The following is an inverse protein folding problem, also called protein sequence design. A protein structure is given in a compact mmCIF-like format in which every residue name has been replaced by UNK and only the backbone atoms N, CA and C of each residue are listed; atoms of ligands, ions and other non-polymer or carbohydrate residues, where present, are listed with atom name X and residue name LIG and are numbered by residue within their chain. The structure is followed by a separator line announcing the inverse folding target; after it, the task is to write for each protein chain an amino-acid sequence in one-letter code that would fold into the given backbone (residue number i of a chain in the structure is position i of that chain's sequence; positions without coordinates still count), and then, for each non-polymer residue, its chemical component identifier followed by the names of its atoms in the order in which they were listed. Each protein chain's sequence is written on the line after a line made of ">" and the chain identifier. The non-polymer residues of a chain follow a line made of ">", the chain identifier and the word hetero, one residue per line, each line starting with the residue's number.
data_IF_942975296433
#
_entry.id   IF_942975296433
#
_cell.length_a   1.000
_cell.length_b   1.000
_cell.length_c   1.000
_cell.angle_alpha   90.00
_cell.angle_beta   90.00
_cell.angle_gamma   90.00
#
_symmetry.space_group_name_H-M   'P 1'
#
loop_
_entity.id
_entity.type
_entity.pdbx_description
1 polymer ?
#
# COMPACT_ATOMS: atom_id res chain seq x y z
N UNK A 1 -22.09 19.43 -29.52
CA UNK A 1 -22.41 19.47 -28.36
C UNK A 1 -21.37 18.36 -27.52
N UNK A 2 -20.50 18.88 -26.86
CA UNK A 2 -19.37 18.18 -26.64
C UNK A 2 -20.04 17.45 -24.91
N UNK A 3 -19.59 16.14 -24.83
CA UNK A 3 -19.97 15.53 -23.21
C UNK A 3 -19.63 16.07 -22.29
N UNK A 4 -19.72 16.81 -21.26
CA UNK A 4 -18.85 17.25 -19.82
C UNK A 4 -17.50 15.86 -19.82
N UNK A 5 -16.70 15.67 -19.92
CA UNK A 5 -15.55 14.89 -19.52
C UNK A 5 -16.43 14.85 -17.87
N UNK A 6 -16.31 13.62 -17.61
CA UNK A 6 -16.75 12.97 -16.37
C UNK A 6 -15.40 13.52 -15.44
N UNK A 7 -16.15 14.01 -14.94
CA UNK A 7 -15.07 14.58 -13.69
C UNK A 7 -14.93 13.46 -12.54
N UNK A 8 -14.11 12.08 -12.79
CA UNK A 8 -14.64 10.97 -12.04
C UNK A 8 -13.78 11.43 -10.64
N UNK A 9 -14.31 11.60 -9.56
CA UNK A 9 -14.13 12.17 -8.05
C UNK A 9 -13.02 11.05 -8.09
N UNK A 10 -11.88 11.84 -8.01
CA UNK A 10 -10.46 11.32 -7.41
C UNK A 10 -11.26 10.67 -6.22
N UNK A 11 -11.65 9.03 -5.75
CA UNK A 11 -11.39 8.62 -4.45
C UNK A 11 -10.70 7.99 -4.09
N UNK A 12 -9.24 7.99 -3.06
CA UNK A 12 -8.69 7.14 -2.73
C UNK A 12 -9.82 6.08 -1.91
N UNK A 13 -9.51 4.64 -2.76
CA UNK A 13 -9.96 3.22 -2.00
C UNK A 13 -9.30 3.35 -0.58
N UNK A 14 -10.13 2.30 0.03
CA UNK A 14 -9.71 2.05 1.97
C UNK A 14 -8.51 1.46 1.78
N UNK A 15 -7.22 1.59 2.79
CA UNK A 15 -6.13 0.45 2.45
C UNK A 15 -6.61 -0.97 2.67
N UNK A 16 -5.30 -1.33 2.25
CA UNK A 16 -5.40 -2.82 1.93
C UNK A 16 -5.50 -3.60 3.04
N UNK A 17 -6.49 -4.40 3.22
CA UNK A 17 -6.42 -5.48 4.73
C UNK A 17 -5.03 -5.63 5.19
N UNK A 18 -5.22 -5.74 6.24
CA UNK A 18 -3.65 -6.34 6.56
C UNK A 18 -4.01 -7.26 7.84
N UNK A 19 -5.45 -7.06 8.70
CA UNK A 19 -6.00 -7.99 9.77
C UNK A 19 -7.03 -8.92 8.79
N UNK A 20 -6.59 -9.84 8.70
CA UNK A 20 -7.51 -11.87 8.41
C UNK A 20 -7.44 -12.33 9.84
N UNK A 21 -8.42 -12.50 10.03
CA UNK A 21 -8.94 -13.02 11.55
C UNK A 21 -9.11 -14.36 11.24
N UNK A 22 -9.62 -14.73 10.11
CA UNK A 22 -10.07 -16.49 9.81
C UNK A 22 -8.62 -17.09 9.35
N UNK A 23 -7.31 -16.47 9.18
CA UNK A 23 -5.90 -17.11 8.83
C UNK A 23 -5.40 -16.94 10.24
N UNK A 24 -5.28 -17.92 10.74
CA UNK A 24 -4.07 -17.89 11.50
C UNK A 24 -2.70 -18.18 10.77
N UNK A 25 -1.82 -17.32 11.44
CA UNK A 25 -0.37 -16.63 10.94
C UNK A 25 0.16 -17.75 11.08
N UNK A 26 2.01 -17.92 10.39
CA UNK A 26 2.62 -18.59 10.27
C UNK A 26 4.14 -17.48 10.78
N UNK A 27 4.41 -18.53 11.58
CA UNK A 27 6.08 -17.06 12.10
C UNK A 27 7.02 -18.06 11.71
N UNK A 28 7.61 -17.80 10.72
CA UNK A 28 9.23 -18.57 10.22
C UNK A 28 10.61 -17.46 10.43
N UNK A 29 10.99 -18.41 10.31
CA UNK A 29 12.57 -18.03 10.05
C UNK A 29 12.97 -16.60 9.14
N UNK A 30 12.39 -17.08 7.86
CA UNK A 30 12.02 -15.96 6.53
C UNK A 30 10.96 -14.85 6.82
N UNK A 31 10.08 -14.96 7.14
CA UNK A 31 9.15 -14.20 7.45
C UNK A 31 9.72 -13.21 8.58
N UNK A 32 10.14 -13.84 9.54
CA UNK A 32 11.58 -12.49 10.81
C UNK A 32 12.16 -12.22 10.14
N UNK A 33 13.17 -13.04 8.65
CA UNK A 33 14.21 -11.71 8.34
C UNK A 33 13.75 -11.13 7.38
N UNK A 34 12.72 -10.90 6.81
CA UNK A 34 12.02 -10.30 5.80
C UNK A 34 11.23 -9.01 6.95
N UNK A 35 11.15 -8.86 8.04
CA UNK A 35 10.42 -8.16 9.00
C UNK A 35 11.60 -7.31 9.94
N UNK A 36 12.80 -8.41 9.78
CA UNK A 36 13.75 -7.63 11.09
C UNK A 36 15.08 -6.95 10.46
N UNK A 37 14.93 -7.74 8.76
CA UNK A 37 16.04 -7.09 7.92
C UNK A 37 15.80 -6.47 6.63
N UNK A 38 15.00 -6.88 6.35
CA UNK A 38 14.67 -6.31 4.66
C UNK A 38 13.87 -5.39 4.78
N UNK A 39 12.54 -5.41 5.56
CA UNK A 39 11.58 -4.25 5.78
C UNK A 39 12.33 -3.18 6.11
N UNK A 40 13.41 -3.94 7.24
CA UNK A 40 14.29 -2.42 7.98
C UNK A 40 15.02 -1.68 7.27
N UNK A 41 15.65 -2.21 6.45
CA UNK A 41 16.45 -1.61 5.56
C UNK A 41 15.70 -0.81 4.36
N UNK A 42 15.05 -1.38 3.83
CA UNK A 42 13.99 -0.69 3.04
C UNK A 42 13.56 0.64 3.65
N UNK A 43 13.08 0.64 4.99
CA UNK A 43 12.33 1.81 5.88
C UNK A 43 13.27 3.16 5.64
N UNK A 44 14.21 2.47 6.03
CA UNK A 44 15.88 3.35 6.19
C UNK A 44 16.06 3.78 4.65
N UNK A 45 15.67 3.64 3.42
CA UNK A 45 16.15 4.24 2.31
C UNK A 45 15.74 5.44 2.10
N UNK A 46 16.73 6.29 1.47
CA UNK A 46 16.23 7.76 1.24
C UNK A 46 15.07 7.95 0.68
N UNK A 47 15.05 6.75 -0.86
CA UNK A 47 13.76 6.86 -1.15
C UNK A 47 12.68 5.72 -0.60
N UNK A 48 12.51 5.97 0.49
CA UNK A 48 11.39 4.57 0.59
C UNK A 48 10.49 5.36 1.28
N UNK A 49 10.23 6.89 1.05
CA UNK A 49 8.90 7.72 1.70
C UNK A 49 8.05 7.88 0.75
N UNK A 50 7.71 7.85 -0.42
CA UNK A 50 7.04 7.37 -1.21
C UNK A 50 6.12 6.01 -0.85
N UNK A 51 6.49 5.46 -0.41
CA UNK A 51 5.88 3.32 -0.49
C UNK A 51 5.92 3.29 0.99
N UNK A 52 6.21 4.01 1.98
CA UNK A 52 5.72 4.48 3.62
C UNK A 52 3.95 4.06 3.89
N UNK A 53 3.35 5.18 2.74
CA UNK A 53 2.09 5.26 3.11
C UNK A 53 1.38 4.76 1.83
N UNK A 54 0.10 4.40 2.04
CA UNK A 54 -0.54 4.35 0.55
C UNK A 54 -0.84 5.83 0.22
N UNK A 55 -0.74 5.07 -1.47
CA UNK A 55 -0.91 6.24 -2.91
C UNK A 55 -1.77 7.53 -2.33
N UNK A 56 -1.74 8.23 -2.55
CA UNK A 56 -3.01 9.45 -2.06
C UNK A 56 -2.87 10.12 -3.54
N UNK A 57 -4.08 9.62 -4.12
CA UNK A 57 -4.32 9.66 -5.58
C UNK A 57 -4.94 11.40 -5.80
N UNK A 58 -5.92 11.64 -4.93
CA UNK A 58 -6.29 13.22 -5.09
C UNK A 58 -5.03 14.15 -4.65
N UNK A 59 -4.26 14.18 -3.76
CA UNK A 59 -3.37 14.67 -2.99
C UNK A 59 -2.60 14.94 -4.21
N UNK A 60 -2.05 13.88 -5.03
CA UNK A 60 -0.74 13.98 -6.09
C UNK A 60 -1.28 14.24 -7.56
N UNK A 61 -3.04 14.67 -7.85
CA UNK A 61 -3.97 14.75 -8.85
C UNK A 61 -3.34 13.46 -9.76
N UNK A 62 -3.57 12.57 -9.61
CA UNK A 62 -3.38 11.17 -10.36
C UNK A 62 -4.53 10.17 -10.26
N UNK A 63 -5.58 10.73 -11.07
CA UNK A 63 -7.14 10.17 -11.75
C UNK A 63 -7.34 8.83 -11.95
N UNK A 64 -6.14 8.08 -12.37
CA UNK A 64 -5.62 7.38 -13.29
C UNK A 64 -5.52 5.82 -12.52
N UNK A 65 -4.71 6.37 -11.09
CA UNK A 65 -3.54 6.04 -10.59
C UNK A 65 -4.78 4.50 -9.86
N UNK A 66 -5.74 4.10 -9.27
CA UNK A 66 -6.59 3.59 -8.56
C UNK A 66 -7.24 2.81 -9.93
N UNK A 67 -7.21 3.32 -11.14
CA UNK A 67 -8.26 2.68 -12.17
C UNK A 67 -7.26 1.47 -12.85
N UNK A 68 -5.87 2.04 -12.77
CA UNK A 68 -4.92 0.99 -13.44
C UNK A 68 -4.26 0.09 -12.52
N UNK A 69 -4.21 0.46 -11.31
CA UNK A 69 -3.30 -0.11 -10.26
C UNK A 69 -4.83 -1.25 -9.14
N UNK A 70 -4.57 -2.10 -9.81
CA UNK A 70 -5.60 -2.90 -8.91
C UNK A 70 -5.59 -3.64 -7.50
N UNK A 71 -4.46 -3.73 -7.16
CA UNK A 71 -3.73 -4.89 -6.16
C UNK A 71 -2.83 -3.28 -5.41
N UNK A 72 -3.45 -2.54 -5.05
CA UNK A 72 -2.28 -1.44 -4.08
C UNK A 72 -1.53 -2.11 -3.30
N UNK A 73 -0.11 -1.60 -2.82
CA UNK A 73 0.53 -2.03 -1.58
C UNK A 73 1.19 -1.30 -1.52
N UNK A 74 1.54 -1.11 -0.13
CA UNK A 74 2.90 0.04 0.49
C UNK A 74 3.44 -0.62 1.77
N UNK A 75 4.58 -0.20 2.47
CA UNK A 75 5.39 -0.38 3.25
C UNK A 75 4.56 -0.47 4.89
N UNK A 76 3.99 0.44 4.64
CA UNK A 76 3.36 0.12 5.99
C UNK A 76 2.35 -1.20 6.38
N UNK A 77 1.78 -1.32 5.26
CA UNK A 77 0.64 -2.60 5.46
C UNK A 77 1.55 -3.91 5.11
N UNK A 78 2.52 -3.67 4.65
CA UNK A 78 3.43 -5.23 4.99
C UNK A 78 3.92 -5.05 6.09
N UNK A 79 4.61 -4.08 6.80
CA UNK A 79 5.09 -4.24 8.01
C UNK A 79 4.06 -4.31 9.15
N UNK A 80 2.32 -4.21 9.01
CA UNK A 80 1.47 -4.21 10.16
C UNK A 80 0.78 -6.39 9.52
N UNK A 81 1.07 -6.59 8.32
CA UNK A 81 0.99 -8.09 7.78
C UNK A 81 1.37 -8.71 8.55
N UNK A 82 3.23 -8.30 8.75
CA UNK A 82 4.27 -9.18 9.62
C UNK A 82 4.50 -8.87 10.81
N UNK A 83 3.79 -8.03 11.93
CA UNK A 83 3.69 -7.89 12.59
C UNK A 83 3.07 -8.55 13.46
N UNK A 84 1.72 -9.20 12.65
CA UNK A 84 0.61 -10.35 13.47
C UNK A 84 1.65 -11.69 13.61
#
# INVERSE_FOLDING_TARGET
>A
MSLPSRQIAIINPPPPEYINTRKNGRLTNQLQYLQKVVLKALWKHRFSWPFQQPMDAVRLESPDYYTIIKNPMDLSTIKKRLEK
#
